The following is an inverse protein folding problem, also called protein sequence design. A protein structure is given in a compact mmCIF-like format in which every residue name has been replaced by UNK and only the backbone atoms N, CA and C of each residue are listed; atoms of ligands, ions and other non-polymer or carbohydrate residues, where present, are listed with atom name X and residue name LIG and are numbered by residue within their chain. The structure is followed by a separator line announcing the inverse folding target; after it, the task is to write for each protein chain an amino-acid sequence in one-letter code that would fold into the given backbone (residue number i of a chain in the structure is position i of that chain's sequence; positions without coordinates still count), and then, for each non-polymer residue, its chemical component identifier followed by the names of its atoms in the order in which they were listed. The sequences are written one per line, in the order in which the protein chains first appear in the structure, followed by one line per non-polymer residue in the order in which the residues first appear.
data_IF_645290579741
#
_entry.id   IF_645290579741
#
_cell.length_a   1.000
_cell.length_b   1.000
_cell.length_c   1.000
_cell.angle_alpha   90.00
_cell.angle_beta   90.00
_cell.angle_gamma   90.00
#
_symmetry.space_group_name_H-M   'P 1'
#
loop_
_entity.id
_entity.type
_entity.pdbx_description
1 polymer ?
#
# COMPACT_ATOMS: atom_id res chain seq x y z
N UNK A 1 27.76 12.19 -30.44
CA UNK A 1 25.91 12.52 -30.46
C UNK A 1 25.37 10.91 -30.06
N UNK A 2 25.23 11.14 -28.73
CA UNK A 2 24.56 10.29 -27.55
C UNK A 2 23.29 10.53 -28.14
N UNK A 3 22.59 9.02 -28.58
CA UNK A 3 21.28 8.96 -28.95
C UNK A 3 20.47 8.98 -27.69
N UNK A 4 19.28 10.44 -27.39
CA UNK A 4 18.45 10.30 -26.52
C UNK A 4 17.48 9.30 -26.72
N UNK A 5 16.91 8.39 -25.21
CA UNK A 5 16.12 7.57 -25.44
C UNK A 5 15.47 7.72 -26.00
N UNK A 6 14.17 6.98 -27.31
CA UNK A 6 13.14 7.65 -27.67
C UNK A 6 11.96 7.06 -26.75
N UNK A 7 10.90 8.14 -26.08
CA UNK A 7 9.98 7.96 -25.98
C UNK A 7 9.47 6.69 -25.83
N UNK A 8 9.09 5.62 -25.04
CA UNK A 8 8.39 4.61 -25.17
C UNK A 8 9.19 2.82 -24.99
N UNK A 9 10.42 2.92 -24.84
CA UNK A 9 10.77 2.10 -24.63
C UNK A 9 10.67 1.55 -22.77
N UNK A 10 10.61 0.09 -22.54
CA UNK A 10 9.99 -0.30 -21.51
C UNK A 10 11.48 -0.23 -20.29
N UNK A 11 11.00 0.62 -19.16
CA UNK A 11 12.01 0.67 -18.01
C UNK A 11 12.23 -1.01 -17.47
N UNK A 12 13.09 -1.47 -17.52
CA UNK A 12 13.72 -2.25 -17.11
C UNK A 12 13.61 -2.23 -15.51
N UNK A 13 12.45 -3.24 -15.04
CA UNK A 13 12.29 -2.79 -13.22
C UNK A 13 13.88 -3.82 -12.78
N UNK A 14 14.47 -3.09 -12.27
CA UNK A 14 15.48 -3.41 -10.88
C UNK A 14 15.24 -4.02 -9.92
N UNK A 15 15.40 -5.23 -9.86
CA UNK A 15 15.55 -6.19 -8.60
C UNK A 15 15.99 -5.51 -7.09
N UNK A 16 15.14 -5.11 -6.10
CA UNK A 16 15.64 -4.59 -5.23
C UNK A 16 15.25 -5.07 -3.88
N UNK A 17 16.56 -5.60 -2.99
CA UNK A 17 16.28 -5.76 -1.28
C UNK A 17 16.83 -5.25 -0.80
N UNK A 18 15.09 -5.06 -0.22
CA UNK A 18 15.35 -4.79 1.49
C UNK A 18 14.13 -5.47 2.16
N UNK A 19 14.82 -5.27 3.71
CA UNK A 19 14.03 -6.15 4.78
C UNK A 19 14.11 -7.55 4.83
N UNK A 20 15.16 -7.94 4.27
CA UNK A 20 14.96 -9.51 3.41
C UNK A 20 14.05 -9.91 2.42
N UNK A 21 13.93 -8.85 2.10
CA UNK A 21 12.40 -9.30 0.77
C UNK A 21 13.49 -9.25 -0.36
N UNK A 22 13.47 -9.48 -1.67
CA UNK A 22 13.66 -9.17 -3.09
C UNK A 22 12.57 -8.69 -3.52
N UNK A 23 12.44 -7.52 -3.91
CA UNK A 23 11.26 -6.80 -4.60
C UNK A 23 11.97 -7.02 -6.00
N UNK A 24 10.64 -7.18 -6.77
CA UNK A 24 10.93 -6.96 -8.23
C UNK A 24 10.63 -5.45 -8.91
N UNK A 25 11.01 -4.57 -8.28
CA UNK A 25 11.41 -3.48 -8.92
C UNK A 25 11.64 -2.23 -7.46
N UNK A 26 12.77 -1.47 -7.80
CA UNK A 26 13.18 -0.31 -7.00
C UNK A 26 11.96 0.21 -6.41
N UNK A 27 10.85 0.66 -7.28
CA UNK A 27 9.80 1.61 -6.77
C UNK A 27 9.39 0.48 -5.52
N UNK A 28 8.91 -0.91 -5.69
CA UNK A 28 8.29 -1.42 -4.75
C UNK A 28 8.77 -1.58 -3.21
N UNK A 29 10.45 -1.55 -3.52
CA UNK A 29 11.11 -0.91 -2.31
C UNK A 29 10.85 -0.56 -1.37
N UNK A 30 10.91 1.15 -2.19
CA UNK A 30 10.41 2.41 -1.68
C UNK A 30 9.18 2.37 -1.73
N UNK A 31 7.88 1.72 -1.88
CA UNK A 31 6.83 1.64 -0.87
C UNK A 31 7.17 1.05 0.49
N UNK A 32 7.67 -0.34 0.19
CA UNK A 32 7.96 -1.40 1.32
C UNK A 32 9.06 -0.18 2.70
N UNK A 33 9.68 0.44 2.15
CA UNK A 33 10.53 1.75 3.03
C UNK A 33 9.26 2.79 3.31
N UNK A 34 8.67 3.18 2.71
CA UNK A 34 7.68 3.92 3.46
C UNK A 34 6.37 3.81 4.15
N UNK A 35 6.32 2.25 3.99
CA UNK A 35 5.04 1.60 4.78
C UNK A 35 5.78 1.58 6.04
N UNK A 36 6.89 0.95 5.89
CA UNK A 36 7.73 1.15 7.84
C UNK A 36 8.18 2.04 8.33
N UNK A 37 8.33 3.00 7.61
CA UNK A 37 8.57 4.12 8.55
C UNK A 37 7.15 4.85 8.94
N UNK A 38 6.13 4.61 8.41
CA UNK A 38 4.69 4.74 9.05
C UNK A 38 4.29 3.63 9.72
N UNK A 39 5.06 2.87 10.25
CA UNK A 39 4.69 1.40 11.15
C UNK A 39 3.33 0.79 10.50
N UNK A 40 3.05 0.55 9.31
CA UNK A 40 2.36 0.11 8.55
C UNK A 40 2.75 -1.51 8.28
N UNK A 41 2.19 -2.39 8.30
CA UNK A 41 2.80 -3.65 8.17
C UNK A 41 2.25 -4.08 6.56
N UNK A 42 3.12 -4.81 6.28
CA UNK A 42 3.00 -5.10 4.52
C UNK A 42 3.45 -6.61 4.23
N UNK A 43 2.62 -8.04 4.00
CA UNK A 43 2.97 -9.00 3.34
C UNK A 43 3.00 -8.71 1.55
N UNK A 44 4.84 -8.90 1.21
CA UNK A 44 4.63 -9.07 -0.57
C UNK A 44 4.23 -9.82 -1.18
N UNK A 45 3.41 -9.89 -2.37
CA UNK A 45 3.06 -10.74 -3.12
C UNK A 45 2.35 -11.99 -2.39
N UNK A 46 1.60 -11.90 -1.56
CA UNK A 46 1.14 -13.05 -0.17
C UNK A 46 0.34 -13.85 -0.90
N UNK A 47 -0.42 -13.92 -2.13
CA UNK A 47 -0.65 -14.92 -3.01
C UNK A 47 -1.27 -14.89 -4.63
N UNK A 48 -1.43 -15.85 -5.32
CA UNK A 48 -1.75 -15.39 -6.64
C UNK A 48 -3.36 -15.96 -6.92
N UNK A 49 -4.03 -15.19 -7.28
CA UNK A 49 -5.87 -14.84 -7.53
C UNK A 49 -5.80 -15.65 -8.88
N UNK A 50 -7.30 -15.87 -9.18
CA UNK A 50 -7.75 -16.17 -10.55
C UNK A 50 -8.69 -15.01 -10.04
N UNK A 51 -8.71 -13.64 -11.40
CA UNK A 51 -9.53 -12.75 -11.28
C UNK A 51 -10.95 -13.32 -12.19
N UNK A 52 -12.23 -12.24 -11.46
CA UNK A 52 -13.42 -12.72 -12.79
C UNK A 52 -13.12 -13.41 -14.12
N UNK A 53 -12.13 -12.08 -14.42
CA UNK A 53 -12.03 -11.99 -15.98
C UNK A 53 -11.47 -13.29 -16.49
N UNK A 54 -10.92 -14.25 -15.89
CA UNK A 54 -10.00 -15.47 -15.76
C UNK A 54 -8.24 -14.95 -15.92
N UNK A 55 -7.76 -13.92 -15.51
CA UNK A 55 -6.34 -13.55 -15.78
C UNK A 55 -6.36 -14.05 -14.64
N UNK A 56 -4.94 -14.50 -14.57
CA UNK A 56 -3.98 -14.59 -13.29
C UNK A 56 -3.54 -12.97 -12.67
N UNK A 57 -3.70 -12.91 -11.43
CA UNK A 57 -2.99 -11.61 -11.14
C UNK A 57 -2.27 -12.00 -9.63
N UNK A 58 -1.07 -11.49 -9.57
CA UNK A 58 -0.20 -11.39 -8.46
C UNK A 58 -0.16 -9.75 -7.84
N UNK A 59 -1.05 -9.13 -6.94
CA UNK A 59 -0.91 -8.09 -6.42
C UNK A 59 0.86 -7.63 -5.29
N UNK A 60 0.85 -6.82 -5.58
CA UNK A 60 2.12 -6.26 -4.80
C UNK A 60 2.11 -6.56 -3.74
N UNK A 61 1.53 -6.16 -2.72
CA UNK A 61 1.31 -5.66 -1.12
C UNK A 61 0.14 -5.54 -0.71
N UNK A 62 0.04 -6.69 0.58
CA UNK A 62 -1.25 -6.44 1.47
C UNK A 62 -0.76 -6.00 2.46
N UNK A 63 -1.33 -5.12 3.52
CA UNK A 63 -1.55 -4.02 4.62
C UNK A 63 -2.71 -4.63 5.55
N UNK A 64 -2.42 -6.01 6.34
CA UNK A 64 -3.05 -6.80 7.22
C UNK A 64 -3.78 -6.30 8.19
N UNK A 65 -3.36 -5.28 8.84
CA UNK A 65 -4.15 -4.19 10.27
C UNK A 65 -5.15 -3.91 9.91
N UNK A 66 -4.95 -2.85 8.20
CA UNK A 66 -5.77 -2.08 8.18
C UNK A 66 -6.94 -2.49 6.90
N UNK A 67 -6.90 -3.89 6.45
CA UNK A 67 -7.51 -4.90 5.52
C UNK A 67 -7.15 -4.27 4.00
N UNK A 68 -6.19 -3.76 3.86
CA UNK A 68 -5.80 -2.63 2.20
C UNK A 68 -5.11 -3.56 1.47
N UNK A 69 -4.94 -3.34 0.18
CA UNK A 69 -4.19 -3.79 -0.94
C UNK A 69 -3.48 -2.81 -1.58
N UNK A 70 -2.46 -2.95 -1.54
CA UNK A 70 -1.75 -1.51 -2.70
C UNK A 70 -0.65 -2.02 -3.92
N UNK A 71 -0.87 -1.93 -4.84
CA UNK A 71 -0.52 -1.89 -6.18
C UNK A 71 0.01 -0.64 -6.53
N UNK A 72 1.53 -1.42 -6.86
CA UNK A 72 2.50 -0.37 -7.36
C UNK A 72 2.63 0.21 -9.09
N UNK A 73 2.49 1.31 -9.59
CA UNK A 73 2.26 1.68 -10.45
C UNK A 73 3.39 2.40 -10.98
N UNK A 74 3.76 2.08 -12.03
CA UNK A 74 5.18 2.83 -12.73
C UNK A 74 4.19 3.95 -13.09
N UNK A 75 5.19 5.17 -14.11
CA UNK A 75 4.81 6.28 -14.49
C UNK A 75 4.15 5.97 -15.92
N UNK A 76 3.74 5.30 -16.61
CA UNK A 76 3.58 5.12 -17.58
C UNK A 76 2.27 3.76 -17.55
N UNK A 77 1.76 3.55 -16.37
CA UNK A 77 0.93 2.14 -16.26
C UNK A 77 -0.40 3.06 -15.75
N UNK A 78 -1.33 3.44 -16.46
CA UNK A 78 -2.58 3.72 -15.78
C UNK A 78 -3.71 2.95 -16.30
N UNK A 79 -3.80 1.40 -16.41
CA UNK A 79 -4.31 0.41 -16.62
C UNK A 79 -4.82 0.05 -14.99
N UNK A 80 -6.10 -0.19 -14.25
CA UNK A 80 -6.23 -0.54 -12.64
C UNK A 80 -7.23 -1.77 -12.70
N UNK A 81 -7.79 -1.78 -13.88
CA UNK A 81 -8.51 -2.86 -14.46
C UNK A 81 -8.40 -4.41 -13.63
N UNK A 82 -7.52 -4.51 -13.33
CA UNK A 82 -7.08 -5.45 -12.57
C UNK A 82 -7.42 -5.39 -11.37
N UNK A 83 -6.63 -4.39 -10.79
CA UNK A 83 -7.04 -3.94 -9.62
C UNK A 83 -8.22 -3.48 -8.95
N UNK A 84 -9.11 -3.32 -9.61
CA UNK A 84 -10.36 -3.03 -9.32
C UNK A 84 -11.36 -4.10 -9.44
N UNK A 85 -10.92 -5.51 -10.30
CA UNK A 85 -11.62 -7.10 -9.89
C UNK A 85 -10.89 -7.21 -8.60
N UNK A 86 -9.87 -7.01 -8.34
CA UNK A 86 -9.19 -7.45 -7.26
C UNK A 86 -10.17 -7.12 -5.80
N UNK A 87 -10.42 -5.68 -6.04
CA UNK A 87 -11.07 -5.15 -4.47
C UNK A 87 -12.60 -6.13 -4.70
N UNK A 88 -12.68 -5.56 -6.00
CA UNK A 88 -14.68 -6.91 -6.06
C UNK A 88 -14.21 -8.28 -5.42
N UNK A 89 -13.50 -9.04 -6.05
CA UNK A 89 -12.91 -10.74 -5.59
C UNK A 89 -12.94 -10.13 -4.18
N UNK A 90 -12.46 -9.76 -3.41
CA UNK A 90 -11.77 -9.33 -2.21
C UNK A 90 -12.54 -9.01 -1.36
N UNK A 91 -13.94 -7.90 -1.73
CA UNK A 91 -14.69 -7.28 -0.42
C UNK A 91 -15.44 -8.83 0.10
N UNK A 92 -15.42 -8.43 1.63
CA UNK A 92 -15.92 -9.11 2.54
C UNK A 92 -17.21 -8.92 2.48
N UNK A 93 -18.67 -9.85 2.70
CA UNK A 93 -19.88 -9.01 2.22
C UNK A 93 -20.87 -9.62 3.24
N UNK A 94 -20.48 -9.98 4.46
CA UNK A 94 -20.49 -10.57 6.01
C UNK A 94 -21.57 -9.29 6.54
N UNK A 95 -22.97 -10.19 7.13
CA UNK A 95 -23.34 -9.08 7.42
C UNK A 95 -23.27 -9.22 9.54
N UNK A 96 -22.12 -9.75 9.65
CA UNK A 96 -22.11 -10.35 11.21
C UNK A 96 -20.37 -10.16 11.55
N UNK A 97 -20.07 -10.82 12.34
CA UNK A 97 -18.91 -11.62 12.90
C UNK A 97 -18.09 -12.06 11.58
N UNK A 98 -17.04 -11.45 10.94
CA UNK A 98 -16.62 -12.09 9.66
C UNK A 98 -15.16 -12.45 9.93
N UNK A 99 -15.24 -13.63 9.20
CA UNK A 99 -14.05 -14.66 9.48
C UNK A 99 -13.18 -14.23 8.36
N UNK A 100 -13.39 -13.90 7.03
CA UNK A 100 -13.05 -13.65 5.78
C UNK A 100 -11.68 -13.40 5.83
N UNK A 101 -11.11 -14.19 5.11
CA UNK A 101 -9.31 -14.69 4.61
C UNK A 101 -8.59 -12.49 4.58
N UNK A 102 -9.77 -12.22 3.71
CA UNK A 102 -9.08 -10.65 3.89
C UNK A 102 -10.37 -9.38 3.81
N UNK A 103 -10.41 -9.30 5.25
CA UNK A 103 -11.52 -8.36 5.81
C UNK A 103 -10.96 -7.00 5.51
N UNK A 104 -11.74 -6.21 4.99
CA UNK A 104 -11.93 -4.86 3.98
C UNK A 104 -10.42 -5.33 2.56
N UNK A 105 -10.80 -5.81 2.38
CA UNK A 105 -9.77 -6.55 0.83
C UNK A 105 -10.52 -5.86 -0.33
N UNK A 106 -11.98 -5.10 0.23
CA UNK A 106 -11.99 -4.27 -1.26
C UNK A 106 -11.47 -2.64 -1.24
N UNK A 107 -10.46 -2.71 -0.39
CA UNK A 107 -9.95 -1.01 -0.22
C UNK A 107 -8.72 -1.96 -1.69
N UNK A 108 -8.11 -0.89 -2.78
CA UNK A 108 -7.47 -1.14 -3.36
C UNK A 108 -6.59 0.26 -3.86
N UNK A 109 -5.61 0.42 -3.16
CA UNK A 109 -4.61 1.50 -3.45
C UNK A 109 -4.05 1.25 -4.50
N UNK A 110 -3.25 2.60 -5.31
CA UNK A 110 -2.51 2.56 -6.30
C UNK A 110 -1.28 3.52 -5.69
N UNK A 111 -0.16 3.12 -5.90
CA UNK A 111 1.25 3.65 -5.74
C UNK A 111 1.73 3.96 -6.20
N UNK A 112 2.34 4.92 -6.87
CA UNK A 112 3.15 6.01 -7.51
C UNK A 112 4.15 6.46 -7.02
N UNK A 113 5.62 6.84 -8.31
CA UNK A 113 6.59 6.90 -8.01
C UNK A 113 6.54 8.56 -7.17
N UNK A 114 7.09 9.01 -6.39
CA UNK A 114 7.01 9.98 -5.59
C UNK A 114 6.81 11.03 -6.24
N UNK A 115 5.94 12.29 -6.38
CA UNK A 115 5.48 13.65 -6.43
C UNK A 115 6.97 14.17 -6.69
N UNK A 116 7.54 15.01 -7.14
CA UNK A 116 8.71 15.87 -7.49
C UNK A 116 7.90 17.40 -6.82
N UNK A 117 8.99 18.13 -6.09
CA UNK A 117 8.95 19.66 -6.07
C UNK A 117 9.36 20.02 -7.67
N UNK A 118 8.47 20.87 -8.33
CA UNK A 118 8.75 21.32 -9.09
C UNK A 118 9.84 22.32 -9.48
N UNK A 119 11.07 22.25 -9.88
CA UNK A 119 12.17 23.28 -9.80
C UNK A 119 13.78 22.57 -10.05
N UNK A 120 13.78 21.09 -9.63
CA UNK A 120 15.00 20.84 -9.82
C UNK A 120 15.47 19.85 -10.73
N UNK A 121 15.91 21.07 -11.90
CA UNK A 121 16.42 20.43 -13.03
C UNK A 121 17.58 19.60 -13.09
N UNK A 122 18.38 19.46 -12.20
CA UNK A 122 19.69 18.61 -12.26
C UNK A 122 19.43 17.63 -10.54
N UNK A 123 20.21 16.16 -10.88
CA UNK A 123 20.72 15.56 -9.98
C UNK A 123 20.21 14.28 -9.30
N UNK A 124 20.84 13.58 -10.28
CA UNK A 124 20.59 11.73 -10.02
C UNK A 124 20.83 11.42 -8.83
N UNK A 125 20.40 11.97 -7.53
CA UNK A 125 20.74 11.33 -6.39
C UNK A 125 20.04 12.07 -5.16
N UNK A 126 19.28 12.72 -5.35
CA UNK A 126 18.50 13.34 -4.39
C UNK A 126 16.93 13.04 -4.21
N UNK A 127 16.01 12.28 -2.89
CA UNK A 127 14.90 12.51 -3.09
C UNK A 127 14.68 11.99 -1.18
N UNK A 128 14.02 13.62 -0.95
CA UNK A 128 12.76 13.02 -0.33
C UNK A 128 11.69 13.60 -0.97
N UNK A 129 11.02 12.83 -1.58
CA UNK A 129 9.55 13.05 -2.06
C UNK A 129 8.51 12.48 -1.37
N UNK A 130 7.34 13.07 -1.32
CA UNK A 130 6.07 12.54 -1.09
C UNK A 130 5.86 11.24 -1.47
N UNK A 131 4.98 10.31 -1.48
CA UNK A 131 4.16 9.25 -1.68
C UNK A 131 3.20 9.93 -2.39
N UNK A 132 2.63 9.25 -3.95
CA UNK A 132 1.38 9.33 -4.30
C UNK A 132 0.24 8.34 -4.43
N UNK A 133 -0.16 8.65 -4.44
CA UNK A 133 -1.61 7.45 -4.29
C UNK A 133 -2.74 7.47 -4.40
N UNK A 134 -3.92 6.92 -4.95
CA UNK A 134 -5.36 6.73 -5.29
C UNK A 134 -5.95 5.26 -5.22
N UNK A 135 -7.13 5.20 -4.92
CA UNK A 135 -7.82 4.30 -5.14
C UNK A 135 -7.81 3.99 -6.60
N UNK A 136 -7.81 2.61 -6.53
CA UNK A 136 -8.29 2.22 -7.73
C UNK A 136 -9.60 2.13 -8.44
N UNK A 137 -10.77 1.95 -7.34
CA UNK A 137 -11.98 2.50 -7.40
C UNK A 137 -12.72 3.12 -6.54
N UNK A 138 -13.86 3.65 -6.99
CA UNK A 138 -14.82 4.63 -5.62
C UNK A 138 -14.25 5.81 -5.54
N UNK A 139 -14.26 6.50 -4.25
CA UNK A 139 -14.17 7.73 -3.81
C UNK A 139 -12.50 7.75 -3.68
N UNK A 140 -11.90 8.92 -3.69
CA UNK A 140 -10.79 9.00 -3.26
C UNK A 140 -10.54 8.29 -1.81
N UNK A 141 -9.29 7.73 -1.80
CA UNK A 141 -8.39 7.22 -0.83
C UNK A 141 -7.69 8.77 -0.01
N UNK A 142 -7.93 8.68 1.24
CA UNK A 142 -7.29 9.78 2.21
C UNK A 142 -6.38 9.21 3.22
N UNK A 143 -5.35 9.62 3.42
CA UNK A 143 -4.22 9.13 4.44
C UNK A 143 -4.90 9.77 6.04
N UNK A 144 -4.95 8.94 7.21
CA UNK A 144 -5.30 9.46 8.48
C UNK A 144 -4.54 8.72 9.64
N UNK A 145 -4.11 9.45 10.70
CA UNK A 145 -3.68 8.31 11.89
C UNK A 145 -4.73 8.54 12.90
N UNK A 146 -5.28 6.85 13.37
CA UNK A 146 -6.34 6.52 14.09
C UNK A 146 -5.95 7.04 15.73
N UNK A 147 -6.62 7.97 16.31
CA UNK A 147 -6.34 8.53 17.95
C UNK A 147 -6.56 7.07 18.94
N UNK A 148 -7.41 6.13 18.23
CA UNK A 148 -7.29 4.95 19.38
C UNK A 148 -6.73 3.81 18.91
N UNK A 149 -6.24 3.54 18.01
CA UNK A 149 -5.46 2.36 17.88
C UNK A 149 -4.13 2.73 17.74
N UNK A 150 -3.34 4.00 17.12
CA UNK A 150 -2.62 4.03 16.69
C UNK A 150 -1.76 4.15 15.12
N UNK A 151 -2.85 3.51 14.88
CA UNK A 151 -2.74 3.28 13.18
C UNK A 151 -2.71 4.22 12.39
N UNK A 152 -1.23 4.36 11.45
CA UNK A 152 -1.87 4.95 10.01
C UNK A 152 -2.39 4.47 8.99
N UNK A 153 -3.36 5.04 8.00
CA UNK A 153 -3.96 4.13 6.96
C UNK A 153 -4.63 4.84 6.08
N UNK A 154 -5.05 4.10 4.82
CA UNK A 154 -6.22 5.11 4.26
C UNK A 154 -7.51 5.04 4.39
N UNK A 155 -7.96 5.93 4.19
CA UNK A 155 -9.87 5.54 4.27
C UNK A 155 -10.36 6.18 2.92
N UNK A 156 -11.86 5.88 2.95
CA UNK A 156 -12.77 6.94 1.70
C UNK A 156 -13.02 7.52 2.94
N UNK A 157 -14.12 8.77 1.86
CA UNK A 157 -15.18 9.82 2.28
C UNK A 157 -16.25 8.59 2.18
N UNK A 158 -16.68 7.81 2.17
CA UNK A 158 -17.60 6.98 2.47
C UNK A 158 -18.31 7.25 3.85
N UNK A 159 -19.23 7.89 4.26
CA UNK A 159 -19.32 7.71 5.75
C UNK A 159 -20.60 6.58 5.90
N UNK A 160 -19.96 5.89 7.18
CA UNK A 160 -19.67 7.01 8.59
C UNK A 160 -17.84 6.73 8.18
N UNK A 161 -17.53 7.49 8.26
CA UNK A 161 -15.62 7.66 8.34
C UNK A 161 -15.32 6.75 9.98
N UNK A 162 -14.93 5.64 9.40
CA UNK A 162 -14.28 4.95 10.96
C UNK A 162 -12.80 4.38 10.13
N UNK A 163 -12.17 3.59 11.31
CA UNK A 163 -10.99 3.02 11.66
C UNK A 163 -11.19 2.27 11.01
N UNK A 164 -10.62 1.45 9.58
CA UNK A 164 -10.29 -0.12 8.97
C UNK A 164 -10.16 -1.17 10.13
N UNK A 165 -9.29 -0.98 11.35
CA UNK A 165 -8.69 -1.66 11.90
C UNK A 165 -10.15 -1.53 13.51
N UNK A 166 -10.19 -1.03 13.95
CA UNK A 166 -10.78 -0.62 15.45
C UNK A 166 -12.20 -0.28 15.38
N UNK A 167 -12.93 0.19 13.93
CA UNK A 167 -14.28 0.75 13.44
C UNK A 167 -14.17 1.75 14.64
N UNK A 168 -13.47 2.49 15.04
CA UNK A 168 -14.50 3.83 15.78
C UNK A 168 -14.06 5.29 15.01
N UNK A 169 -14.84 5.78 14.65
CA UNK A 169 -15.30 7.03 14.29
C UNK A 169 -13.88 8.01 13.87
N UNK A 170 -14.04 8.94 12.74
CA UNK A 170 -12.69 9.17 12.52
C UNK A 170 -13.22 10.77 11.81
N UNK A 171 -14.54 11.17 11.98
CA UNK A 171 -15.52 12.26 11.61
C UNK A 171 -14.99 13.22 12.18
N UNK A 172 -13.83 13.61 12.97
CA UNK A 172 -13.26 15.09 13.99
C UNK A 172 -11.86 14.78 13.45
N UNK A 173 -11.29 13.58 12.54
CA UNK A 173 -9.76 13.89 12.48
C UNK A 173 -9.36 14.34 10.80
N UNK A 174 -8.12 14.99 10.87
CA UNK A 174 -7.84 15.31 9.89
C UNK A 174 -7.28 14.78 9.05
N UNK A 175 -7.50 14.72 7.39
CA UNK A 175 -7.67 13.43 6.37
C UNK A 175 -6.61 14.34 5.26
N UNK A 176 -5.54 13.62 5.47
CA UNK A 176 -4.59 14.11 3.83
C UNK A 176 -4.61 13.40 2.94
N UNK A 177 -4.71 14.32 1.10
CA UNK A 177 -4.44 13.77 0.28
C UNK A 177 -2.81 13.63 -0.12
N UNK A 178 -2.55 13.18 -1.32
CA UNK A 178 -1.28 12.92 -1.80
C UNK A 178 -0.65 14.71 -1.82
N UNK A 179 -1.40 15.17 -2.69
CA UNK A 179 -0.66 17.00 -2.49
C UNK A 179 -0.56 17.49 -1.13
N UNK A 180 -1.21 16.94 -0.29
CA UNK A 180 -0.25 17.59 1.14
C UNK A 180 0.51 17.30 1.76
N UNK A 181 1.52 16.10 0.75
CA UNK A 181 3.04 15.94 0.95
C UNK A 181 2.88 15.92 2.71
N UNK A 182 2.49 14.40 3.23
CA UNK A 182 2.63 14.16 4.65
C UNK A 182 3.37 12.82 4.89
N UNK A 183 3.56 12.16 3.74
CA UNK A 183 4.36 10.86 3.54
C UNK A 183 5.78 10.63 2.84
N UNK A 184 6.48 10.86 3.90
CA UNK A 184 7.77 11.11 3.29
C UNK A 184 7.89 9.38 2.46
N UNK A 185 8.45 9.16 0.97
CA UNK A 185 9.16 8.46 0.55
C UNK A 185 10.05 7.99 0.24
N UNK A 186 10.32 6.87 0.22
CA UNK A 186 11.55 5.87 0.63
C UNK A 186 12.87 6.36 0.93
N UNK A 187 12.17 7.24 2.50
CA UNK A 187 13.51 7.90 3.36
C UNK A 187 13.83 7.01 4.06
N UNK A 188 15.02 6.06 4.30
CA UNK A 188 15.35 5.91 5.41
C UNK A 188 15.36 6.28 6.92
N UNK A 189 14.34 5.40 7.18
CA UNK A 189 13.80 6.16 9.01
C UNK A 189 14.82 5.16 9.65
N UNK A 190 15.20 5.57 11.40
CA UNK A 190 16.04 4.84 12.30
C UNK A 190 15.32 3.97 12.46
N UNK A 191 14.32 3.00 12.21
CA UNK A 191 13.00 2.02 12.55
C UNK A 191 14.11 0.54 11.74
N UNK A 192 14.33 -0.12 12.87
CA UNK A 192 15.10 -1.36 12.89
C UNK A 192 14.61 -2.29 12.38
N UNK A 193 15.10 -3.45 11.00
CA UNK A 193 14.36 -4.50 11.15
C UNK A 193 13.89 -5.80 12.00
N UNK A 194 14.70 -5.44 13.08
CA UNK A 194 14.10 -6.20 14.10
C UNK A 194 12.93 -6.07 15.09
N UNK A 195 12.72 -4.42 14.65
CA UNK A 195 11.30 -3.97 15.41
C UNK A 195 9.90 -4.53 14.64
N UNK A 196 10.10 -4.61 13.34
CA UNK A 196 9.34 -4.90 12.57
C UNK A 196 9.04 -6.66 12.28
N UNK A 197 10.50 -7.24 12.42
CA UNK A 197 10.41 -8.81 12.96
C UNK A 197 9.59 -9.39 14.04
N UNK A 198 9.79 -8.47 14.70
CA UNK A 198 8.98 -8.60 16.45
C UNK A 198 7.34 -8.56 16.24
N UNK A 199 7.15 -7.27 15.64
CA UNK A 199 5.45 -7.32 15.50
C UNK A 199 5.38 -7.96 14.29
N UNK A 200 5.89 -7.99 13.35
CA UNK A 200 5.57 -9.50 12.47
C UNK A 200 5.29 -11.11 12.92
N UNK A 201 5.86 -11.27 14.01
CA UNK A 201 6.10 -12.52 14.71
C UNK A 201 5.13 -12.29 15.52
N UNK A 202 4.52 -11.45 16.31
CA UNK A 202 3.34 -11.17 17.11
C UNK A 202 2.17 -11.66 16.30
N UNK A 203 1.80 -11.13 15.20
CA UNK A 203 0.90 -10.86 14.50
C UNK A 203 0.73 -12.34 14.01
N UNK A 204 1.47 -12.59 13.25
CA UNK A 204 1.75 -14.31 12.58
C UNK A 204 1.15 -15.28 13.91
N UNK A 205 1.51 -14.84 15.33
CA UNK A 205 1.20 -15.92 16.47
C UNK A 205 -0.29 -15.40 16.55
N UNK A 206 -0.90 -14.17 16.75
CA UNK A 206 -2.41 -14.02 16.92
C UNK A 206 -3.22 -14.66 15.87
N UNK A 207 -2.80 -14.44 14.54
CA UNK A 207 -3.44 -14.62 13.23
C UNK A 207 -3.64 -16.55 13.72
N UNK A 208 -2.97 -17.05 14.18
CA UNK A 208 -2.61 -18.32 14.17
C UNK A 208 -3.01 -18.61 15.33
N UNK A 209 -3.32 -18.36 16.10
CA UNK A 209 -4.03 -18.29 17.13
C UNK A 209 -5.68 -18.17 17.18
N UNK A 210 -5.93 -17.41 15.87
CA UNK A 210 -7.35 -17.09 15.87
C UNK A 210 -8.14 -18.59 14.99
N UNK A 211 -6.78 -18.39 13.82
CA UNK A 211 -7.21 -19.69 13.38
C UNK A 211 -7.29 -21.16 13.90
N UNK A 212 -6.62 -21.17 14.57
CA UNK A 212 -6.86 -22.64 15.81
C UNK A 212 -7.82 -22.54 16.82
N UNK A 213 -8.14 -21.56 17.02
CA UNK A 213 -9.79 -21.36 18.02
C UNK A 213 -10.86 -21.82 17.54
N UNK A 214 -11.17 -22.04 16.05
CA UNK A 214 -12.05 -22.61 15.10
C UNK A 214 -11.70 -23.78 14.79
#
# INVERSE_FOLDING_TARGET
MTDLPTDGQPIEAVPTEYSGTTFRSRLEADWARTLDTQRILWQYEPERIILPSGAHYLPDFWLPEIGTWLEVKGPATPRKEKAVELGKTRACRCDGPCACAWPGGEMVLLGWVAERTHGDINVARSRPGYANWAAAHGPSAYFVLCPWCGLRQWITLRRPWKCRACYRSLESEELFQPHDRVLPFGSSSIWSPADTAAIRREIAEQIAEAEAAD
#
